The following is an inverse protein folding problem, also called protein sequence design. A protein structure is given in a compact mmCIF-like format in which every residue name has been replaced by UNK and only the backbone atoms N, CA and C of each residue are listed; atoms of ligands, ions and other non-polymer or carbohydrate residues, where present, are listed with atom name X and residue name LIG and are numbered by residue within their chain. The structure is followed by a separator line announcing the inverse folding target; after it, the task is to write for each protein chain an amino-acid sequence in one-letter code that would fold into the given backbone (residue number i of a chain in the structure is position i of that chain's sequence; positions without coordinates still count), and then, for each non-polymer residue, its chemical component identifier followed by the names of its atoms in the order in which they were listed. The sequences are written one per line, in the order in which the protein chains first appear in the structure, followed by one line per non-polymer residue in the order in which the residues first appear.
data_IF_155600883142
#
_entry.id   IF_155600883142
#
_cell.length_a   1.000
_cell.length_b   1.000
_cell.length_c   1.000
_cell.angle_alpha   90.00
_cell.angle_beta   90.00
_cell.angle_gamma   90.00
#
_symmetry.space_group_name_H-M   'P 1'
#
loop_
_entity.id
_entity.type
_entity.pdbx_description
1 polymer ?
#
# COMPACT_ATOMS: atom_id res chain seq x y z
N UNK A 1 10.54 14.73 -4.58
CA UNK A 1 9.80 14.96 -3.56
C UNK A 1 9.47 13.34 -3.49
N UNK A 2 8.57 12.61 -4.13
CA UNK A 2 8.01 11.68 -4.15
C UNK A 2 8.62 10.29 -3.88
N UNK A 3 10.38 10.56 -4.46
CA UNK A 3 11.68 9.56 -4.10
C UNK A 3 11.54 9.66 -2.91
N UNK A 4 12.11 10.57 -2.44
CA UNK A 4 12.52 11.04 -0.83
C UNK A 4 10.87 10.40 0.09
N UNK A 5 10.31 10.83 -0.62
CA UNK A 5 8.85 10.54 0.89
C UNK A 5 9.04 9.02 1.21
N UNK A 6 9.14 8.25 0.23
CA UNK A 6 9.14 6.80 0.04
C UNK A 6 10.19 6.26 0.52
N UNK A 7 11.29 7.28 0.32
CA UNK A 7 12.65 6.44 1.10
C UNK A 7 12.56 6.34 2.80
N UNK A 8 11.79 7.41 3.26
CA UNK A 8 11.73 7.66 5.07
C UNK A 8 10.90 6.51 5.67
N UNK A 9 9.89 6.53 4.54
CA UNK A 9 9.00 4.66 4.94
C UNK A 9 10.08 3.78 5.12
N UNK A 10 10.78 3.62 4.54
CA UNK A 10 11.98 2.36 4.50
C UNK A 10 13.01 2.26 5.64
N UNK A 11 13.21 3.95 5.79
CA UNK A 11 14.51 4.26 6.16
C UNK A 11 13.76 3.98 7.77
N UNK A 12 12.34 4.16 8.34
CA UNK A 12 12.29 4.25 9.56
C UNK A 12 11.88 2.69 9.41
N UNK A 13 11.11 1.67 9.21
CA UNK A 13 10.98 0.43 9.00
C UNK A 13 12.53 -0.19 9.31
N UNK A 14 13.23 -0.09 8.87
CA UNK A 14 15.41 -0.72 9.06
C UNK A 14 15.35 -0.07 10.66
N UNK A 15 15.32 1.59 10.79
CA UNK A 15 15.71 1.95 12.52
C UNK A 15 15.24 1.10 13.03
N UNK A 16 13.94 0.51 13.17
CA UNK A 16 12.68 -0.13 14.09
C UNK A 16 12.40 -1.44 13.78
N UNK A 17 13.58 -1.35 13.31
CA UNK A 17 13.47 -3.49 13.01
C UNK A 17 12.19 -3.92 12.52
N UNK A 18 11.37 -3.31 11.98
CA UNK A 18 10.01 -3.45 11.92
C UNK A 18 9.53 -3.42 10.20
N UNK A 19 8.65 -4.29 9.78
CA UNK A 19 8.20 -4.79 8.39
C UNK A 19 7.66 -4.13 7.86
N UNK A 20 7.77 -3.66 6.79
CA UNK A 20 7.27 -2.56 5.82
C UNK A 20 6.54 -3.51 4.56
N UNK A 21 5.22 -2.71 4.59
CA UNK A 21 4.58 -3.00 3.47
C UNK A 21 5.19 -2.11 2.44
N UNK A 22 5.50 -2.17 1.15
CA UNK A 22 6.20 -1.10 0.28
C UNK A 22 5.43 -0.57 -0.32
N UNK A 23 4.17 -0.09 -0.74
CA UNK A 23 3.18 0.29 -1.36
C UNK A 23 1.60 -0.67 -1.51
N UNK A 24 0.88 0.12 -0.37
CA UNK A 24 -0.42 -0.36 0.34
C UNK A 24 -1.28 -0.47 -1.17
N UNK A 25 -1.04 1.07 -1.74
CA UNK A 25 -2.16 0.58 -3.24
C UNK A 25 -1.50 0.38 -4.35
N UNK A 26 -0.58 -0.92 -4.26
CA UNK A 26 -0.31 -2.06 -5.45
C UNK A 26 -1.20 -2.16 -6.08
N UNK A 27 -1.21 -2.02 -7.89
CA UNK A 27 -2.42 -2.22 -8.36
C UNK A 27 -3.60 -1.88 -8.45
N UNK A 28 -3.76 -0.54 -7.27
CA UNK A 28 -4.88 -0.24 -7.37
C UNK A 28 -4.59 1.17 -7.50
N UNK A 29 -3.64 1.84 -7.41
CA UNK A 29 -3.66 3.40 -7.04
C UNK A 29 -3.59 3.73 -8.98
N UNK A 30 -4.79 4.37 -9.14
CA UNK A 30 -5.08 5.20 -10.78
C UNK A 30 -5.61 4.46 -11.53
N UNK A 31 -6.14 3.29 -11.02
CA UNK A 31 -6.72 2.08 -12.04
C UNK A 31 -8.39 2.34 -11.77
N UNK A 32 -8.78 3.08 -12.47
CA UNK A 32 -10.03 3.50 -13.34
C UNK A 32 -11.08 2.64 -12.54
N UNK A 33 -11.14 1.67 -12.81
CA UNK A 33 -12.03 0.13 -12.33
C UNK A 33 -11.94 0.03 -10.68
N UNK A 34 -11.21 0.47 -10.03
CA UNK A 34 -10.56 -0.21 -8.86
C UNK A 34 -10.17 1.49 -7.55
N UNK A 35 -11.01 2.68 -8.46
CA UNK A 35 -11.00 4.14 -8.11
C UNK A 35 -12.18 4.35 -8.32
N UNK A 36 -12.69 5.52 -6.89
CA UNK A 36 -13.73 6.24 -7.37
C UNK A 36 -13.60 7.45 -8.28
N UNK A 37 -14.60 8.27 -8.81
CA UNK A 37 -14.63 9.17 -10.06
C UNK A 37 -13.32 10.33 -9.41
N UNK A 38 -12.73 10.70 -8.38
CA UNK A 38 -11.63 11.67 -8.17
C UNK A 38 -10.16 10.83 -8.45
N UNK A 39 -10.40 9.60 -8.81
CA UNK A 39 -9.19 8.31 -9.03
C UNK A 39 -8.01 8.52 -8.40
N UNK A 40 -8.06 8.72 -7.33
CA UNK A 40 -7.33 8.89 -5.98
C UNK A 40 -7.75 8.10 -4.98
N UNK A 41 -9.19 7.60 -4.61
CA UNK A 41 -9.40 7.31 -3.56
C UNK A 41 -9.85 5.65 -4.13
N UNK A 42 -9.60 4.68 -3.56
CA UNK A 42 -9.94 3.23 -3.91
C UNK A 42 -11.50 2.84 -3.92
N UNK A 43 -11.94 2.27 -4.52
CA UNK A 43 -13.17 1.78 -4.43
C UNK A 43 -13.32 0.28 -3.52
N UNK A 44 -14.85 -0.18 -3.78
CA UNK A 44 -14.56 -1.64 -2.93
C UNK A 44 -13.96 -2.88 -3.75
N UNK A 45 -13.72 -2.86 -5.26
CA UNK A 45 -13.05 -3.71 -5.97
C UNK A 45 -11.63 -3.65 -5.19
N UNK A 46 -11.33 -1.70 -5.58
CA UNK A 46 -9.90 -1.54 -4.61
C UNK A 46 -9.74 -1.81 -3.58
N UNK A 47 -10.44 -1.86 -2.97
CA UNK A 47 -10.54 -2.21 -1.32
C UNK A 47 -9.96 -4.11 -0.93
N UNK A 48 -10.67 -4.62 -2.25
CA UNK A 48 -10.44 -6.53 -2.07
C UNK A 48 -9.08 -6.70 -2.17
N UNK A 49 -8.46 -5.35 -3.75
CA UNK A 49 -7.14 -6.00 -3.94
C UNK A 49 -6.05 -5.44 -2.73
N UNK A 50 -6.45 -4.32 -2.19
CA UNK A 50 -5.58 -3.75 -1.16
C UNK A 50 -5.40 -4.93 0.33
N UNK A 51 -6.30 -5.51 0.23
CA UNK A 51 -6.53 -7.12 1.78
C UNK A 51 -5.66 -7.91 1.05
N UNK A 52 -5.95 -8.26 -0.13
CA UNK A 52 -4.72 -9.60 -0.64
C UNK A 52 -3.17 -9.01 -0.76
N UNK A 53 -3.11 -7.73 -0.74
CA UNK A 53 -1.70 -6.73 -0.75
C UNK A 53 -1.46 -6.78 0.44
N UNK A 54 -2.11 -6.64 1.46
CA UNK A 54 -1.52 -6.81 3.07
C UNK A 54 -1.45 -7.96 3.63
N UNK A 55 -2.64 -8.65 3.41
CA UNK A 55 -2.69 -10.22 4.31
C UNK A 55 -1.61 -11.57 3.83
N UNK A 56 -0.39 -10.71 3.20
CA UNK A 56 0.74 -12.34 3.48
C UNK A 56 1.72 -11.34 4.74
N UNK A 57 1.70 -10.25 4.32
CA UNK A 57 2.51 -9.32 5.82
C UNK A 57 1.92 -9.09 6.91
N UNK A 58 0.32 -9.49 7.49
CA UNK A 58 -0.15 -9.96 8.34
C UNK A 58 -0.49 -11.07 8.58
N UNK A 59 -0.39 -12.07 7.92
CA UNK A 59 -0.41 -14.05 8.29
C UNK A 59 1.23 -14.13 9.01
N UNK A 60 2.32 -13.36 8.43
CA UNK A 60 3.12 -13.72 8.73
C UNK A 60 3.61 -13.28 9.89
N UNK A 61 2.77 -12.37 10.98
CA UNK A 61 2.97 -11.67 12.38
C UNK A 61 2.44 -12.19 13.12
N UNK A 62 1.18 -13.54 12.74
CA UNK A 62 0.58 -14.23 13.79
C UNK A 62 1.25 -15.64 14.26
#
# INVERSE_FOLDING_TARGET
YTRQFREIFRDLAEKHQIRLIPFLLDKVGGVASMNQADRIHPNAAGHEQIARTVLPYIQECL
#
